data_IF_630073289839
#
_entry.id   IF_630073289839
#
_cell.length_a   1.000
_cell.length_b   1.000
_cell.length_c   1.000
_cell.angle_alpha   90.00
_cell.angle_beta   90.00
_cell.angle_gamma   90.00
#
_symmetry.space_group_name_H-M   'P 1'
#
loop_
_entity.id
_entity.type
_entity.pdbx_description
1 polymer ?
#
# COMPACT_ATOMS: atom_id res chain seq x y z
N UNK A 1 -2.24 -48.59 22.30
CA UNK A 1 -1.86 -46.97 23.04
C UNK A 1 -1.68 -46.29 22.08
N UNK A 2 0.00 -46.16 21.93
CA UNK A 2 0.96 -45.85 20.86
C UNK A 2 0.31 -45.43 19.99
N UNK A 3 -0.27 -46.23 18.93
CA UNK A 3 -0.53 -46.20 17.48
C UNK A 3 -1.42 -44.75 17.13
N UNK A 4 -2.15 -44.34 18.65
CA UNK A 4 -3.20 -43.69 18.17
C UNK A 4 -2.89 -41.55 19.27
N UNK A 5 -2.02 -42.23 19.80
CA UNK A 5 -0.88 -40.44 20.27
C UNK A 5 -0.01 -40.38 18.81
N UNK A 6 -0.11 -40.77 17.96
CA UNK A 6 1.09 -40.91 16.96
C UNK A 6 -0.31 -40.23 15.91
N UNK A 7 -1.36 -40.41 15.72
CA UNK A 7 -2.63 -40.18 14.44
C UNK A 7 -3.13 -38.57 15.70
N UNK A 8 -3.25 -38.38 16.72
CA UNK A 8 -3.41 -37.07 17.15
C UNK A 8 -1.92 -36.02 17.03
N UNK A 9 -0.53 -36.30 16.85
CA UNK A 9 0.24 -35.20 16.90
C UNK A 9 0.07 -35.53 15.13
N UNK A 10 -0.25 -36.14 14.18
CA UNK A 10 -0.43 -35.76 12.70
C UNK A 10 -1.61 -34.74 12.46
N UNK A 11 -2.31 -34.94 12.99
CA UNK A 11 -3.59 -34.00 12.89
C UNK A 11 -3.56 -32.98 13.50
N UNK A 12 -2.70 -32.49 14.10
CA UNK A 12 -2.28 -31.14 14.93
C UNK A 12 -1.24 -30.42 13.89
N UNK A 13 -0.68 -31.14 13.04
CA UNK A 13 0.25 -30.57 12.23
C UNK A 13 -0.13 -30.59 10.87
N UNK A 14 -1.15 -31.39 10.01
CA UNK A 14 -1.77 -30.57 9.34
C UNK A 14 -3.30 -28.89 9.64
N UNK A 15 -3.27 -29.32 10.75
CA UNK A 15 -4.12 -28.16 11.03
C UNK A 15 -3.07 -26.92 10.97
N UNK A 16 -1.75 -27.03 10.43
CA UNK A 16 -1.06 -26.08 10.60
C UNK A 16 -1.27 -24.48 9.60
N UNK A 17 -1.78 -23.60 9.52
CA UNK A 17 -1.70 -22.59 9.56
C UNK A 17 -2.52 -22.40 7.61
N UNK A 18 -3.70 -21.90 8.35
CA UNK A 18 -4.47 -21.58 7.47
C UNK A 18 -4.35 -19.74 7.66
N UNK A 19 -3.33 -19.49 6.42
CA UNK A 19 -3.02 -18.28 6.60
C UNK A 19 -4.31 -17.87 5.82
N UNK A 20 -5.09 -16.84 6.21
CA UNK A 20 -6.46 -16.07 5.65
C UNK A 20 -5.44 -15.69 4.63
N UNK A 21 -6.12 -15.59 3.19
CA UNK A 21 -5.35 -14.85 2.47
C UNK A 21 -5.87 -13.61 2.76
N UNK A 22 -4.47 -12.88 2.54
CA UNK A 22 -4.38 -11.40 3.47
C UNK A 22 -5.18 -10.65 1.94
N UNK A 23 -5.64 -9.78 2.93
CA UNK A 23 -6.92 -9.17 1.94
C UNK A 23 -6.09 -8.52 1.09
N UNK A 24 -6.51 -8.57 0.08
CA UNK A 24 -5.66 -7.84 -1.22
C UNK A 24 -5.79 -6.49 -1.33
N UNK A 25 -5.69 -5.72 -0.35
CA UNK A 25 -5.58 -4.14 0.22
C UNK A 25 -4.42 -3.67 -0.01
N UNK A 26 -4.39 -2.73 -0.77
CA UNK A 26 -3.46 -1.88 -1.62
C UNK A 26 -2.83 -0.67 -0.49
N UNK A 27 -2.13 -0.70 0.04
CA UNK A 27 -1.12 0.56 0.68
C UNK A 27 -0.57 1.45 -0.17
N UNK A 28 -0.82 2.73 -0.36
CA UNK A 28 -0.05 3.85 -0.85
C UNK A 28 0.49 5.03 -0.29
N UNK A 29 1.36 4.59 0.40
CA UNK A 29 2.35 5.62 0.72
C UNK A 29 2.79 7.12 0.14
N UNK A 30 2.48 8.28 -0.28
CA UNK A 30 3.25 9.44 -0.63
C UNK A 30 3.65 10.19 0.45
N UNK A 31 5.07 10.67 0.08
CA UNK A 31 5.80 11.47 1.58
C UNK A 31 6.44 12.74 0.82
N UNK A 32 6.27 13.96 1.35
CA UNK A 32 7.35 14.86 1.61
C UNK A 32 7.85 15.71 2.79
N UNK A 33 9.22 15.87 3.06
CA UNK A 33 9.55 16.43 3.71
C UNK A 33 8.88 15.49 5.50
N UNK A 34 8.04 16.38 6.44
CA UNK A 34 7.52 15.86 7.23
C UNK A 34 5.89 15.51 6.95
N UNK A 35 5.75 15.91 6.05
CA UNK A 35 4.13 15.34 5.33
C UNK A 35 3.98 14.22 4.83
N UNK A 36 2.89 13.70 4.72
CA UNK A 36 2.53 12.05 4.15
C UNK A 36 0.92 12.39 3.55
N UNK A 37 0.62 11.86 2.54
CA UNK A 37 -0.84 11.07 2.47
C UNK A 37 -0.35 9.50 2.23
N UNK A 38 -1.36 8.98 2.94
CA UNK A 38 -1.98 7.35 2.70
C UNK A 38 -3.22 7.03 1.95
N UNK A 39 -3.22 6.26 1.16
CA UNK A 39 -4.07 5.79 0.50
C UNK A 39 -4.24 3.79 0.95
N UNK A 40 -5.42 3.62 1.19
CA UNK A 40 -5.79 2.04 1.29
C UNK A 40 -7.12 1.59 0.55
N UNK A 41 -6.49 0.81 -0.33
CA UNK A 41 -7.65 0.54 -1.39
C UNK A 41 -7.63 -1.32 -1.94
N UNK A 42 -9.29 -1.34 -1.47
CA UNK A 42 -9.54 -2.95 -1.58
C UNK A 42 -9.42 -3.79 -2.78
N UNK A 43 -9.76 -4.83 -3.46
CA UNK A 43 -10.09 -5.43 -4.48
C UNK A 43 -11.23 -4.89 -5.14
N UNK A 44 -12.50 -4.67 -3.88
CA UNK A 44 -13.46 -3.77 -4.34
C UNK A 44 -13.95 -1.98 -4.59
N UNK A 45 -12.85 -1.76 -4.76
CA UNK A 45 -12.34 -0.06 -4.62
C UNK A 45 -12.90 0.66 -3.84
N UNK A 46 -12.95 -0.20 -2.61
CA UNK A 46 -13.20 0.83 -1.39
C UNK A 46 -12.08 1.34 -0.88
N UNK A 47 -11.93 2.44 -0.56
CA UNK A 47 -11.02 3.16 0.10
C UNK A 47 -10.62 4.25 0.95
N UNK A 48 -9.94 4.46 1.10
CA UNK A 48 -9.65 5.62 2.77
C UNK A 48 -8.24 5.80 2.41
N UNK A 49 -8.55 7.64 2.59
CA UNK A 49 -7.37 8.65 2.58
C UNK A 49 -6.73 8.77 3.59
N UNK A 50 -5.75 9.26 4.16
CA UNK A 50 -5.31 9.69 5.43
C UNK A 50 -4.26 10.87 5.29
N UNK A 51 -4.42 11.98 5.58
CA UNK A 51 -2.58 12.59 5.55
C UNK A 51 -2.75 13.42 6.84
N UNK A 52 -1.24 14.08 7.30
CA UNK A 52 -0.81 14.43 7.98
C UNK A 52 0.72 14.60 8.52
N UNK A 53 1.26 14.36 9.25
CA UNK A 53 2.73 14.66 9.39
C UNK A 53 3.13 13.02 10.07
N UNK A 54 4.58 12.95 9.77
CA UNK A 54 5.33 11.68 9.91
C UNK A 54 6.78 12.44 10.50
N UNK A 55 7.32 11.00 11.12
CA UNK A 55 8.81 11.66 11.65
C UNK A 55 9.71 10.49 10.81
N UNK A 56 10.50 10.94 9.61
CA UNK A 56 11.56 9.66 9.38
C UNK A 56 12.25 9.24 10.40
N UNK A 57 12.56 7.35 10.26
CA UNK A 57 13.67 7.18 10.68
C UNK A 57 14.58 6.92 9.54
N UNK A 58 15.65 6.17 10.44
CA UNK A 58 17.31 6.30 9.32
C UNK A 58 17.14 4.87 8.46
N UNK A 59 16.47 4.33 8.89
CA UNK A 59 16.12 2.74 8.44
C UNK A 59 14.89 3.19 7.20
N UNK A 60 14.43 4.50 6.00
CA UNK A 60 13.37 4.67 5.34
C UNK A 60 12.11 4.37 5.92
N UNK A 61 12.10 3.84 7.23
CA UNK A 61 10.57 3.80 7.30
C UNK A 61 10.11 4.92 8.40
N UNK A 62 8.71 5.08 8.25
CA UNK A 62 8.42 5.87 9.06
C UNK A 62 7.65 5.69 9.70
N UNK A 63 7.61 6.90 10.92
CA UNK A 63 6.10 6.67 11.79
C UNK A 63 5.07 7.72 11.59
N UNK A 64 4.27 7.44 11.59
CA UNK A 64 3.23 8.61 11.86
C UNK A 64 3.23 9.26 12.86
N UNK A 65 3.61 10.35 12.79
CA UNK A 65 3.46 11.75 14.26
C UNK A 65 2.23 11.59 14.53
N UNK A 66 1.29 12.49 13.41
CA UNK A 66 -0.29 12.72 13.11
C UNK A 66 -1.05 12.49 12.31
N UNK A 67 -2.14 12.13 12.41
CA UNK A 67 -3.19 12.74 11.30
C UNK A 67 -4.27 13.51 11.31
N UNK A 68 -3.95 14.51 10.39
CA UNK A 68 -4.29 15.77 10.29
C UNK A 68 -6.04 15.44 9.73
N UNK A 69 -5.90 14.91 8.79
CA UNK A 69 -7.59 14.52 7.96
C UNK A 69 -7.59 12.95 7.13
N UNK A 70 -9.05 12.45 7.38
CA UNK A 70 -9.32 11.53 6.64
C UNK A 70 -10.34 11.21 6.27
N UNK A 71 -10.75 10.26 4.84
CA UNK A 71 -11.62 10.23 4.44
C UNK A 71 -12.34 8.92 3.37
N UNK A 72 -13.60 8.35 2.89
CA UNK A 72 -13.69 6.97 2.27
C UNK A 72 -14.21 7.40 1.01
N UNK A 73 -13.85 6.83 0.32
CA UNK A 73 -14.34 6.62 -1.28
C UNK A 73 -14.35 5.51 -1.95
N UNK A 74 -14.51 5.78 -3.33
CA UNK A 74 -14.49 4.55 -3.63
C UNK A 74 -13.78 5.04 -5.38
N UNK A 75 -12.73 3.79 -5.32
CA UNK A 75 -12.15 3.89 -6.83
C UNK A 75 -12.82 3.28 -7.53
N UNK A 76 -12.83 3.28 -8.92
CA UNK A 76 -14.08 2.47 -10.05
C UNK A 76 -13.09 1.55 -10.38
N UNK A 77 -11.85 1.91 -10.29
CA UNK A 77 -10.96 0.91 -11.40
C UNK A 77 -9.89 -0.43 -9.90
N UNK A 78 -10.69 0.39 -8.73
CA UNK A 78 -10.01 -0.72 -7.93
C UNK A 78 -9.26 -2.18 -7.91
N UNK A 79 -10.28 -2.91 -8.82
CA UNK A 79 -10.14 -4.15 -8.90
C UNK A 79 -8.95 -4.39 -9.61
N UNK A 80 -8.59 -3.56 -11.25
CA UNK A 80 -7.93 -3.34 -12.03
C UNK A 80 -6.64 -3.29 -11.54
N UNK A 81 -6.64 -1.98 -10.69
CA UNK A 81 -5.03 -1.65 -9.82
C UNK A 81 -4.68 -2.58 -9.18
N UNK A 82 -5.65 -3.04 -7.79
CA UNK A 82 -5.03 -4.44 -7.29
C UNK A 82 -4.28 -5.76 -8.21
N UNK A 83 -5.09 -6.11 -9.10
CA UNK A 83 -4.89 -7.09 -10.50
C UNK A 83 -3.51 -7.03 -10.91
N UNK A 84 -3.38 -5.51 -11.19
CA UNK A 84 -1.58 -4.92 -11.95
C UNK A 84 -0.98 -5.30 -11.20
N UNK A 85 -1.02 -4.47 -9.81
CA UNK A 85 0.02 -4.83 -8.30
C UNK A 85 0.12 -6.74 -8.16
N UNK A 86 -0.67 -7.31 -8.25
CA UNK A 86 -0.37 -8.93 -8.20
C UNK A 86 0.62 -9.64 -9.41
N UNK A 87 0.58 -8.56 -10.43
CA UNK A 87 1.50 -8.70 -11.67
C UNK A 87 2.91 -8.63 -11.50
N UNK A 88 3.28 -7.89 -10.11
CA UNK A 88 4.90 -7.72 -10.27
C UNK A 88 5.30 -8.51 -9.54
N UNK A 89 6.03 -9.27 -9.83
CA UNK A 89 6.64 -10.26 -9.10
C UNK A 89 7.82 -9.59 -8.35
N UNK A 90 8.56 -8.65 -8.90
CA UNK A 90 9.80 -7.78 -7.91
C UNK A 90 9.46 -6.65 -7.87
N UNK A 91 10.01 -5.95 -6.54
CA UNK A 91 9.22 -4.64 -6.19
C UNK A 91 10.07 -3.79 -7.39
N UNK A 92 9.31 -2.65 -8.05
CA UNK A 92 9.87 -1.59 -8.71
C UNK A 92 10.55 -0.67 -8.15
N UNK A 93 11.75 -0.55 -7.58
CA UNK A 93 12.42 0.52 -7.43
C UNK A 93 13.02 1.66 -8.25
N UNK A 94 12.46 2.96 -8.23
CA UNK A 94 13.04 4.03 -9.23
C UNK A 94 13.54 5.06 -7.87
N UNK A 95 15.07 5.19 -8.44
CA UNK A 95 15.59 5.96 -7.62
C UNK A 95 15.93 7.63 -8.46
N UNK A 96 15.71 8.51 -7.31
CA UNK A 96 16.57 9.71 -8.05
C UNK A 96 16.45 10.74 -6.67
N UNK A 97 16.99 12.02 -6.88
CA UNK A 97 17.17 13.15 -6.00
C UNK A 97 16.23 14.11 -5.55
N UNK A 98 14.68 13.40 -5.79
CA UNK A 98 13.25 13.87 -5.51
C UNK A 98 13.69 13.93 -3.91
N UNK A 99 12.22 15.20 -3.59
CA UNK A 99 12.02 15.33 -1.90
C UNK A 99 11.01 14.90 -1.51
N UNK A 100 10.26 14.21 -2.85
CA UNK A 100 8.52 13.09 -2.29
C UNK A 100 9.34 11.87 -2.55
N UNK A 101 8.60 10.87 -1.80
CA UNK A 101 8.78 9.67 -2.35
C UNK A 101 7.17 8.74 -2.45
N UNK A 102 6.76 7.99 -3.21
CA UNK A 102 6.01 7.01 -3.47
C UNK A 102 6.15 5.85 -3.26
N UNK A 103 5.86 5.19 -1.84
CA UNK A 103 5.80 3.54 -1.85
C UNK A 103 4.21 2.96 -2.17
N UNK A 104 4.02 1.76 -2.78
CA UNK A 104 2.80 1.09 -2.81
C UNK A 104 3.03 -0.16 -2.67
N UNK A 105 2.29 -0.75 -1.99
CA UNK A 105 2.12 -1.84 -1.23
C UNK A 105 1.22 -2.89 -1.50
N UNK A 106 1.02 -4.31 -1.47
CA UNK A 106 -0.17 -5.15 -1.66
C UNK A 106 0.35 -6.25 -0.67
N UNK A 107 -0.69 -5.89 0.30
CA UNK A 107 -0.54 -6.66 1.59
C UNK A 107 0.67 -5.88 2.08
N UNK A 108 1.66 -7.07 3.03
CA UNK A 108 3.28 -6.63 3.31
C UNK A 108 4.21 -6.31 2.28
N UNK A 109 4.02 -6.81 1.14
CA UNK A 109 5.04 -7.03 0.04
C UNK A 109 4.89 -5.51 -0.83
N UNK A 110 5.97 -5.12 -0.74
CA UNK A 110 6.77 -4.13 -1.47
C UNK A 110 6.13 -4.09 -2.91
N UNK A 111 5.49 -3.66 -3.95
CA UNK A 111 5.32 -3.58 -5.12
C UNK A 111 5.91 -2.16 -5.97
N UNK A 112 6.05 -0.99 -5.57
CA UNK A 112 6.70 0.23 -6.27
C UNK A 112 7.33 1.24 -5.36
N UNK A 113 8.52 1.43 -5.21
CA UNK A 113 8.92 2.50 -4.63
C UNK A 113 9.90 3.47 -5.35
N UNK A 114 9.59 4.85 -5.51
CA UNK A 114 9.92 5.52 -5.98
C UNK A 114 9.92 6.61 -5.28
N UNK A 115 11.54 7.84 -6.15
CA UNK A 115 11.45 9.50 -5.81
C UNK A 115 11.35 9.92 -7.32
N UNK A 116 10.99 9.44 -8.19
CA UNK A 116 10.79 9.61 -10.41
C UNK A 116 9.78 9.48 -10.05
N UNK A 117 8.38 10.27 -10.73
CA UNK A 117 7.39 9.53 -11.25
C UNK A 117 7.53 9.54 -13.40
N UNK A 118 8.06 8.04 -13.36
CA UNK A 118 8.12 7.43 -14.83
C UNK A 118 6.77 7.13 -15.34
N UNK A 119 7.34 7.10 -16.59
CA UNK A 119 5.92 7.07 -17.20
C UNK A 119 5.26 5.27 -17.11
N UNK A 120 5.92 4.32 -16.49
CA UNK A 120 5.99 3.11 -15.60
C UNK A 120 4.68 3.58 -14.12
N UNK A 121 5.33 4.50 -13.78
CA UNK A 121 4.89 4.91 -12.56
C UNK A 121 3.08 5.33 -13.01
N UNK A 122 3.08 6.11 -13.74
CA UNK A 122 1.80 6.63 -14.51
C UNK A 122 1.10 5.83 -15.44
N UNK A 123 1.43 4.82 -15.82
CA UNK A 123 0.61 3.88 -16.59
C UNK A 123 -0.23 2.56 -15.31
N UNK A 124 0.28 2.97 -14.07
CA UNK A 124 -0.01 2.08 -12.67
C UNK A 124 -1.21 3.33 -12.15
N UNK A 125 -0.57 4.45 -11.81
CA UNK A 125 -1.01 5.58 -10.73
C UNK A 125 -2.25 6.14 -11.22
N UNK A 126 -2.45 6.50 -12.87
CA UNK A 126 -3.11 6.85 -13.61
C UNK A 126 -4.69 6.33 -13.58
N UNK A 127 -4.62 4.99 -12.80
CA UNK A 127 -6.15 3.91 -13.01
C UNK A 127 -6.66 4.45 -11.71
N UNK A 128 -5.77 5.11 -11.00
CA UNK A 128 -6.85 5.12 -9.66
C UNK A 128 -6.84 6.86 -9.69
N UNK A 129 -5.82 7.51 -9.96
CA UNK A 129 -5.60 9.16 -9.50
C UNK A 129 -6.75 10.05 -10.06
N UNK A 130 -7.85 9.70 -10.34
CA UNK A 130 -8.76 10.27 -10.66
C UNK A 130 -9.95 10.32 -9.86
N UNK A 131 -9.97 9.13 -9.01
CA UNK A 131 -11.09 8.86 -8.29
C UNK A 131 -10.57 9.20 -7.13
N UNK A 132 -9.43 9.59 -6.89
CA UNK A 132 -8.92 9.99 -5.56
C UNK A 132 -9.07 11.34 -5.25
N UNK A 133 -10.21 11.91 -3.90
CA UNK A 133 -10.14 13.05 -4.19
C UNK A 133 -8.84 14.12 -3.85
N UNK A 134 -8.76 14.81 -4.26
CA UNK A 134 -8.17 16.62 -4.68
C UNK A 134 -7.33 16.28 -3.43
N UNK A 135 -7.52 16.45 -2.19
CA UNK A 135 -6.97 16.88 -0.98
C UNK A 135 -6.10 16.04 -0.74
N UNK A 136 -6.50 14.15 -1.20
CA UNK A 136 -5.39 13.26 -0.34
C UNK A 136 -4.71 12.97 -2.27
N UNK A 137 -4.57 13.57 -3.26
CA UNK A 137 -3.95 13.43 -4.19
C UNK A 137 -2.50 13.88 -4.19
N UNK A 138 -1.50 13.29 -4.40
CA UNK A 138 -0.36 14.30 -3.66
C UNK A 138 0.36 15.22 -5.39
N UNK A 139 -0.44 14.67 -6.88
CA UNK A 139 -0.56 15.86 -7.82
C UNK A 139 -1.17 16.24 -8.02
N UNK A 140 -2.15 16.44 -7.72
CA UNK A 140 -3.99 17.56 -7.05
C UNK A 140 -3.53 18.65 -6.36
N UNK A 141 -3.44 17.87 -4.92
CA UNK A 141 -3.16 18.57 -3.54
C UNK A 141 -2.19 20.27 -3.79
N UNK A 142 -2.41 20.74 -3.12
CA UNK A 142 -1.79 22.38 -2.16
C UNK A 142 -1.93 21.78 -0.61
N UNK A 143 -1.78 20.69 -0.30
CA UNK A 143 -1.06 20.38 1.10
C UNK A 143 0.02 20.24 1.32
N UNK A 144 0.67 20.43 0.31
CA UNK A 144 2.48 19.79 0.51
C UNK A 144 2.80 21.48 -0.15
N UNK A 145 2.30 22.82 -0.18
CA UNK A 145 2.88 24.37 -0.44
C UNK A 145 3.18 24.78 0.03
#
# INVERSE_FOLDING_TARGET
MKKILLFIILIFFLSGCFQKPALDKSRIDYRIGNSFIRLYIDHSGHATAQSGRLIEKGDNSIVIDRILDSTKFTVKAGGEFISRLRKINNPVVEGGNGYSRTQIFLGDSLCYDTKVYSSNFWKLYSIISEDIPNEFNPFKTHQFD
#
